data_IF_574318223938
#
_entry.id   IF_574318223938
#
_cell.length_a   1.000
_cell.length_b   1.000
_cell.length_c   1.000
_cell.angle_alpha   90.00
_cell.angle_beta   90.00
_cell.angle_gamma   90.00
#
_symmetry.space_group_name_H-M   'P 1'
#
loop_
_entity.id
_entity.type
_entity.pdbx_description
1 polymer ?
#
# COMPACT_ATOMS: atom_id res chain seq x y z
N UNK A 1 -3.43 -6.70 -8.53
CA UNK A 1 -3.48 -6.87 -7.48
C UNK A 1 -3.21 -8.38 -7.26
N UNK A 2 -3.91 -9.56 -7.65
CA UNK A 2 -3.60 -10.75 -7.04
C UNK A 2 -1.85 -11.13 -6.27
N UNK A 3 -0.75 -10.11 -6.85
CA UNK A 3 0.55 -10.73 -6.89
C UNK A 3 0.87 -9.89 -5.40
N UNK A 4 0.26 -9.34 -4.74
CA UNK A 4 0.40 -8.53 -3.57
C UNK A 4 -0.41 -8.81 -2.58
N UNK A 5 -1.12 -9.63 -2.53
CA UNK A 5 -2.13 -10.86 -1.56
C UNK A 5 -1.40 -10.95 -0.59
N UNK A 6 -1.22 -10.29 0.47
CA UNK A 6 -1.25 -10.30 1.68
C UNK A 6 -0.62 -9.40 2.44
N UNK A 7 0.18 -8.62 1.41
CA UNK A 7 0.77 -7.55 2.15
C UNK A 7 0.44 -6.29 2.43
N UNK A 8 0.78 -5.08 3.13
CA UNK A 8 0.75 -3.93 2.64
C UNK A 8 1.79 -3.44 1.39
N UNK A 9 1.01 -2.18 0.53
CA UNK A 9 1.29 -1.78 -0.67
C UNK A 9 1.67 -0.08 -0.08
N UNK A 10 2.61 0.47 -0.81
CA UNK A 10 2.85 1.44 -0.94
C UNK A 10 2.44 2.44 -2.19
N UNK A 11 2.02 3.31 -2.49
CA UNK A 11 1.48 4.28 -3.73
C UNK A 11 1.88 4.90 -3.17
N UNK A 12 2.66 5.57 -4.77
CA UNK A 12 2.57 7.12 -4.70
C UNK A 12 2.91 7.72 -6.27
N UNK A 13 2.04 8.33 -6.76
CA UNK A 13 1.40 8.83 -8.21
C UNK A 13 0.99 7.94 -9.10
N UNK A 14 -0.15 6.81 -8.14
CA UNK A 14 -0.87 6.00 -8.64
C UNK A 14 0.06 4.94 -8.81
N UNK A 15 1.36 5.03 -9.06
CA UNK A 15 2.14 3.51 -8.61
C UNK A 15 2.69 2.93 -7.73
N UNK A 16 2.28 1.76 -7.33
CA UNK A 16 2.72 1.06 -6.49
C UNK A 16 4.58 0.80 -6.33
N UNK A 17 5.27 1.26 -5.09
CA UNK A 17 6.54 1.77 -4.91
C UNK A 17 7.17 0.97 -4.17
N UNK A 18 6.61 0.07 -3.19
CA UNK A 18 6.93 -0.69 -2.58
C UNK A 18 5.61 -1.74 -1.87
N UNK A 19 6.25 -2.81 -1.45
CA UNK A 19 4.98 -3.95 -1.39
C UNK A 19 6.01 -5.08 -0.44
N UNK A 20 4.97 -5.27 0.96
CA UNK A 20 5.33 -6.56 1.93
C UNK A 20 5.10 -6.61 2.96
N UNK A 21 4.91 -8.05 4.22
CA UNK A 21 4.53 -7.47 5.04
C UNK A 21 4.54 -6.69 6.74
N UNK A 22 5.75 -5.57 6.47
CA UNK A 22 6.19 -4.88 7.21
C UNK A 22 6.68 -3.84 6.01
N UNK A 23 6.06 -2.56 6.06
CA UNK A 23 6.74 -1.19 5.32
C UNK A 23 7.46 -0.11 5.90
N UNK A 24 7.19 0.11 7.14
CA UNK A 24 7.00 1.02 8.28
C UNK A 24 8.71 1.48 7.98
N UNK A 25 9.99 1.05 7.62
CA UNK A 25 11.14 1.08 7.61
C UNK A 25 11.16 2.14 6.15
N UNK A 26 10.67 1.31 5.13
CA UNK A 26 10.42 1.73 3.84
C UNK A 26 9.61 2.65 3.32
N UNK A 27 8.79 2.57 3.82
CA UNK A 27 7.74 4.18 4.26
C UNK A 27 8.43 5.58 4.39
N UNK A 28 9.30 5.40 5.32
CA UNK A 28 10.05 6.39 6.56
C UNK A 28 11.40 7.03 5.20
N UNK A 29 12.13 6.00 4.88
CA UNK A 29 13.10 6.35 3.78
C UNK A 29 12.14 7.25 2.29
N UNK A 30 11.01 6.24 2.13
CA UNK A 30 10.25 7.22 0.94
C UNK A 30 10.04 8.72 1.32
N UNK A 31 9.19 8.93 2.24
CA UNK A 31 8.53 9.74 3.04
C UNK A 31 10.28 11.06 3.30
N UNK A 32 10.82 10.54 3.46
CA UNK A 32 12.18 11.51 3.45
C UNK A 32 12.79 12.27 2.22
N UNK A 33 12.78 10.91 1.34
CA UNK A 33 13.13 11.27 -0.20
C UNK A 33 12.18 11.92 -0.94
N UNK A 34 10.51 11.85 -0.82
CA UNK A 34 9.48 12.45 -1.51
C UNK A 34 8.52 13.20 -0.69
N UNK A 35 9.09 14.13 0.03
CA UNK A 35 8.49 15.41 1.01
C UNK A 35 6.92 15.79 0.58
N UNK A 36 7.37 16.27 -0.64
CA UNK A 36 6.09 16.75 -1.84
C UNK A 36 5.35 15.44 -2.38
N UNK A 37 5.30 14.59 -2.14
CA UNK A 37 4.67 13.52 -2.70
C UNK A 37 3.70 13.03 -1.81
N UNK A 38 2.07 12.36 -1.36
CA UNK A 38 1.53 11.86 -0.60
C UNK A 38 1.63 10.06 -1.03
N UNK A 39 1.95 9.89 -0.43
CA UNK A 39 1.95 8.14 -0.30
C UNK A 39 0.96 7.51 0.68
N UNK A 40 0.06 6.52 0.03
CA UNK A 40 -0.94 5.73 0.35
C UNK A 40 -0.55 4.43 0.82
N UNK A 41 -0.73 4.42 1.93
CA UNK A 41 -0.53 2.71 2.30
C UNK A 41 -2.03 2.04 2.60
N UNK A 42 -1.84 0.70 1.79
CA UNK A 42 -3.37 0.14 2.20
C UNK A 42 -2.62 -1.64 2.25
N UNK A 43 -3.46 -2.26 3.00
CA UNK A 43 -3.56 -3.65 2.93
C UNK A 43 -4.38 -4.04 1.95
N UNK A 44 -3.36 -5.60 1.81
CA UNK A 44 -4.39 -5.99 0.12
C UNK A 44 -4.56 -7.30 1.07
N UNK A 45 -5.87 -7.79 1.45
CA UNK A 45 -6.36 -8.88 1.50
C UNK A 45 -5.66 -10.42 0.89
N UNK A 46 -5.88 -11.79 1.26
CA UNK A 46 -5.45 -12.74 0.80
C UNK A 46 -6.50 -13.18 0.20
N UNK A 47 -7.67 -13.54 0.92
CA UNK A 47 -9.00 -13.99 0.47
C UNK A 47 -9.46 -12.50 -0.15
N UNK A 48 -10.69 -12.72 -1.31
CA UNK A 48 -11.52 -11.84 -2.16
C UNK A 48 -12.72 -11.07 -1.03
N UNK A 49 -11.71 -10.22 -0.18
CA UNK A 49 -12.85 -9.40 1.10
C UNK A 49 -14.09 -9.36 0.03
N UNK A 50 -15.21 -9.11 0.23
CA UNK A 50 -16.37 -8.44 -0.11
C UNK A 50 -16.64 -7.51 0.85
N UNK A 51 -16.23 -6.39 0.30
CA UNK A 51 -16.94 -5.22 0.86
C UNK A 51 -18.20 -4.91 0.47
N UNK A 52 -19.51 -5.41 1.00
CA UNK A 52 -20.56 -4.84 0.63
C UNK A 52 -20.83 -3.51 1.28
N UNK A 53 -21.82 -2.64 0.91
CA UNK A 53 -22.02 -0.95 0.88
C UNK A 53 -23.41 -1.20 0.72
N UNK A 54 -24.40 -1.27 2.17
CA UNK A 54 -25.80 -1.13 2.15
C UNK A 54 -25.65 0.59 2.31
N UNK A 55 -26.10 1.13 1.75
CA UNK A 55 -26.78 2.67 1.96
C UNK A 55 -28.03 2.41 2.45
#
# INVERSE_FOLDING_TARGET
>A
MRKYAGHYVAVMDGKVVASGKNLYKRIRELEKKHSDKKIVVTYIPKEDLLILFSG
#
